data_IF_752045194187
#
_entry.id   IF_752045194187
#
_cell.length_a   1.000
_cell.length_b   1.000
_cell.length_c   1.000
_cell.angle_alpha   90.00
_cell.angle_beta   90.00
_cell.angle_gamma   90.00
#
_symmetry.space_group_name_H-M   'P 1'
#
loop_
_entity.id
_entity.type
_entity.pdbx_description
1 polymer ?
#
# COMPACT_ATOMS: atom_id res chain seq x y z
N UNK A 1 32.36 -8.60 7.74
CA UNK A 1 30.71 -8.28 7.90
C UNK A 1 30.77 -6.27 8.00
N UNK A 2 29.80 -6.02 6.92
CA UNK A 2 29.35 -4.92 6.77
C UNK A 2 28.99 -4.21 8.17
N UNK A 3 29.26 -2.75 8.24
CA UNK A 3 29.01 -1.98 9.69
C UNK A 3 27.43 -1.30 9.62
N UNK A 4 26.93 -2.17 10.55
CA UNK A 4 25.72 -1.29 10.69
C UNK A 4 25.15 -0.17 9.98
N UNK A 5 24.07 0.30 9.44
CA UNK A 5 23.97 1.31 8.52
C UNK A 5 22.82 1.97 9.46
N UNK A 6 22.66 3.32 9.63
CA UNK A 6 21.52 4.25 10.29
C UNK A 6 20.60 4.59 8.81
N UNK A 7 19.27 4.08 8.71
CA UNK A 7 18.46 4.91 7.94
C UNK A 7 17.35 5.75 8.43
N UNK A 8 17.17 6.58 7.78
CA UNK A 8 16.48 7.78 8.68
C UNK A 8 15.12 7.89 7.60
N UNK A 9 14.08 7.26 7.65
CA UNK A 9 12.85 7.58 7.27
C UNK A 9 11.94 8.50 7.55
N UNK A 10 11.62 9.15 6.49
CA UNK A 10 10.80 10.33 6.72
C UNK A 10 9.43 9.93 5.82
N UNK A 11 8.24 9.92 6.62
CA UNK A 11 6.66 9.69 6.75
C UNK A 11 5.91 10.35 6.66
N UNK A 12 5.17 11.47 6.24
CA UNK A 12 4.49 12.41 6.50
C UNK A 12 2.85 12.48 7.49
N UNK A 13 3.10 10.89 7.57
CA UNK A 13 1.55 10.23 8.19
C UNK A 13 2.70 9.09 9.00
N UNK A 14 2.12 8.63 10.35
CA UNK A 14 2.27 7.37 10.80
C UNK A 14 1.16 6.79 11.74
N UNK A 15 1.43 5.61 12.28
CA UNK A 15 0.93 5.16 13.01
C UNK A 15 0.22 5.85 14.23
N UNK A 16 -1.21 5.81 15.05
CA UNK A 16 -2.29 5.37 14.72
C UNK A 16 -2.62 5.33 13.40
N UNK A 17 -2.74 6.16 12.17
CA UNK A 17 -3.04 6.53 10.97
C UNK A 17 -2.92 5.11 9.90
N UNK A 18 -3.58 4.04 9.85
CA UNK A 18 -3.48 3.02 8.36
C UNK A 18 -3.42 2.98 7.73
N UNK A 19 -2.96 3.08 6.79
CA UNK A 19 -2.69 3.07 5.40
C UNK A 19 -1.23 2.26 4.94
N UNK A 20 -1.54 2.29 3.57
CA UNK A 20 -0.13 1.82 2.57
C UNK A 20 1.00 2.72 3.11
N UNK A 21 1.11 3.71 3.13
CA UNK A 21 2.04 4.37 3.36
C UNK A 21 3.15 3.96 4.75
N UNK A 22 2.22 4.26 5.78
CA UNK A 22 2.26 3.73 6.81
C UNK A 22 3.05 2.62 7.12
N UNK A 23 2.06 1.69 6.78
CA UNK A 23 2.67 0.27 7.23
C UNK A 23 3.86 0.07 6.50
N UNK A 24 3.74 0.39 5.18
CA UNK A 24 5.32 0.30 4.14
C UNK A 24 6.24 1.09 5.11
N UNK A 25 6.14 2.30 5.38
CA UNK A 25 7.09 2.86 6.51
C UNK A 25 7.92 1.91 7.45
N UNK A 26 6.64 1.30 8.27
CA UNK A 26 6.67 0.64 9.47
C UNK A 26 7.53 -0.59 8.78
N UNK A 27 7.44 -1.48 8.29
CA UNK A 27 7.44 -2.82 7.64
C UNK A 27 8.86 -3.10 6.99
N UNK A 28 9.16 -1.94 6.08
CA UNK A 28 10.48 -1.50 5.71
C UNK A 28 11.50 -1.12 7.00
N UNK A 29 11.16 -0.53 7.93
CA UNK A 29 12.08 -0.10 8.96
C UNK A 29 12.16 -0.99 9.90
N UNK A 30 11.35 -1.87 10.54
CA UNK A 30 11.84 -3.44 11.01
C UNK A 30 12.53 -4.48 9.96
N UNK A 31 12.37 -4.56 8.68
CA UNK A 31 12.99 -5.53 7.97
C UNK A 31 14.54 -5.07 7.76
N UNK A 32 14.62 -3.34 8.03
CA UNK A 32 16.00 -3.28 8.22
C UNK A 32 16.71 -3.66 9.25
N UNK A 33 16.09 -2.84 10.41
CA UNK A 33 16.50 -3.62 12.10
C UNK A 33 16.55 -4.93 12.11
N UNK A 34 15.82 -6.11 11.37
CA UNK A 34 15.53 -7.26 11.59
C UNK A 34 17.50 -7.71 10.98
N UNK A 35 17.29 -7.01 9.50
CA UNK A 35 18.58 -6.97 9.16
C UNK A 35 20.11 -6.36 9.65
N UNK A 36 20.02 -6.26 10.80
CA UNK A 36 21.03 -5.66 11.88
C UNK A 36 21.56 -4.27 11.77
N UNK A 37 20.64 -3.52 10.99
CA UNK A 37 20.71 -1.64 10.74
C UNK A 37 20.03 -1.16 11.97
N UNK A 38 19.62 0.09 11.79
CA UNK A 38 19.42 0.77 12.63
C UNK A 38 18.61 1.80 11.55
N UNK A 39 17.28 1.94 12.42
CA UNK A 39 15.90 3.11 11.72
C UNK A 39 15.54 3.81 12.47
N UNK A 40 15.26 5.07 12.12
CA UNK A 40 14.52 6.20 12.83
C UNK A 40 13.54 5.99 11.56
N UNK A 41 12.18 6.36 12.29
CA UNK A 41 11.17 6.62 11.30
C UNK A 41 10.76 8.07 11.96
N UNK A 42 10.86 9.35 10.65
CA UNK A 42 10.50 10.83 11.38
C UNK A 42 9.06 10.95 10.39
N UNK A 43 7.92 11.30 11.35
CA UNK A 43 7.02 11.65 11.60
C UNK A 43 6.28 13.14 11.45
N UNK A 44 4.92 13.59 11.44
CA UNK A 44 4.09 14.58 11.58
C UNK A 44 3.34 13.94 12.70
N UNK A 45 3.21 14.90 14.52
CA UNK A 45 3.05 14.58 15.52
C UNK A 45 1.45 14.88 15.25
N UNK A 46 0.21 14.11 14.41
CA UNK A 46 -0.79 14.51 14.11
C UNK A 46 -1.92 14.13 15.33
N UNK A 47 -1.32 13.20 16.06
CA UNK A 47 -2.03 12.33 17.40
C UNK A 47 -1.26 12.67 18.54
N UNK A 48 -0.75 13.91 19.03
CA UNK A 48 -0.27 14.16 20.55
C UNK A 48 0.38 13.10 20.85
N UNK A 49 0.87 12.47 20.25
CA UNK A 49 1.80 11.03 20.67
C UNK A 49 3.05 11.81 21.33
N UNK A 50 3.76 10.93 22.43
CA UNK A 50 5.41 11.23 22.72
C UNK A 50 5.84 11.54 21.44
N UNK A 51 6.86 12.58 21.67
CA UNK A 51 7.71 13.14 20.50
C UNK A 51 8.67 12.58 19.98
N UNK A 52 9.63 11.51 21.20
CA UNK A 52 10.48 10.66 20.57
C UNK A 52 10.51 9.03 21.45
N UNK A 53 10.48 8.08 20.92
CA UNK A 53 9.96 6.24 21.20
C UNK A 53 10.49 5.73 20.58
N UNK A 54 11.03 4.47 21.24
CA UNK A 54 12.02 3.45 20.91
C UNK A 54 10.74 1.97 20.82
N UNK A 55 11.18 1.18 20.07
CA UNK A 55 9.70 0.11 19.71
C UNK A 55 10.86 -0.94 20.18
N UNK A 56 10.57 -1.82 20.46
CA UNK A 56 10.67 -3.74 20.67
C UNK A 56 12.20 -3.74 20.16
N UNK A 57 11.96 -3.38 18.58
CA UNK A 57 13.10 -3.97 17.68
C UNK A 57 14.20 -2.99 17.64
N UNK A 58 14.49 -1.62 18.66
CA UNK A 58 15.17 -1.05 18.50
C UNK A 58 15.07 0.35 17.30
N UNK A 59 14.28 0.03 16.60
CA UNK A 59 13.33 1.16 15.72
C UNK A 59 13.12 2.52 16.54
N UNK A 60 13.31 3.96 16.11
CA UNK A 60 13.44 4.83 16.90
C UNK A 60 12.21 6.05 16.26
N UNK A 61 11.07 6.07 16.57
CA UNK A 61 10.15 7.35 16.16
C UNK A 61 10.31 8.80 16.71
N UNK A 62 9.98 9.35 16.04
CA UNK A 62 10.44 10.59 16.06
C UNK A 62 9.75 11.75 15.56
N UNK A 63 8.55 12.27 16.47
CA UNK A 63 7.40 12.80 15.78
C UNK A 63 7.45 14.47 16.33
N UNK A 64 7.27 15.25 14.43
CA UNK A 64 7.83 16.26 14.76
C UNK A 64 6.34 17.66 14.75
N UNK A 65 6.49 18.25 15.65
CA UNK A 65 5.01 19.18 15.73
C UNK A 65 4.79 19.66 14.33
N UNK A 66 3.21 19.31 14.13
CA UNK A 66 2.57 19.86 12.85
C UNK A 66 1.34 20.96 13.06
N UNK A 67 1.07 21.47 12.10
CA UNK A 67 -0.81 22.52 11.71
C UNK A 67 -1.24 20.97 11.39
N UNK A 68 -1.86 20.44 11.91
CA UNK A 68 -3.27 19.13 11.39
C UNK A 68 -4.22 19.56 10.58
N UNK A 69 -3.68 20.05 9.17
CA UNK A 69 -4.44 20.61 8.08
C UNK A 69 -5.29 19.38 7.42
N UNK A 70 -6.33 19.92 7.33
CA UNK A 70 -7.34 18.62 6.64
C UNK A 70 -7.51 17.58 7.39
N UNK A 71 -7.94 17.78 8.59
CA UNK A 71 -8.13 16.73 9.60
C UNK A 71 -6.33 16.12 9.94
N UNK A 72 -5.50 16.37 9.58
CA UNK A 72 -4.04 15.58 9.37
C UNK A 72 -3.85 15.27 8.29
N UNK A 73 -4.71 15.14 7.15
CA UNK A 73 -3.99 14.32 6.18
C UNK A 73 -3.28 15.17 5.27
N UNK A 74 -3.21 16.81 5.61
CA UNK A 74 -2.02 17.13 4.79
C UNK A 74 -1.32 18.02 6.13
N UNK A 75 -0.20 17.53 7.12
CA UNK A 75 0.40 17.69 8.16
C UNK A 75 1.05 19.11 7.98
N UNK A 76 1.59 19.77 8.50
CA UNK A 76 2.42 20.82 7.85
C UNK A 76 3.67 20.85 9.13
N UNK A 77 5.01 20.79 9.39
CA UNK A 77 5.95 21.00 10.17
C UNK A 77 5.73 22.63 11.15
N UNK A 78 5.21 22.23 12.01
CA UNK A 78 5.36 23.77 13.05
C UNK A 78 6.67 23.62 13.60
N UNK A 79 7.35 24.85 12.69
CA UNK A 79 8.74 25.24 13.01
C UNK A 79 9.47 26.33 14.44
N UNK A 80 8.36 25.43 16.00
CA UNK A 80 8.29 25.84 17.30
C UNK A 80 10.03 25.73 18.13
N UNK A 81 9.88 25.79 18.89
CA UNK A 81 11.22 25.85 19.81
C UNK A 81 11.46 24.07 19.95
N UNK A 82 10.41 23.26 20.35
CA UNK A 82 10.32 21.86 20.49
C UNK A 82 10.58 21.38 18.79
N UNK A 83 10.05 21.81 17.95
CA UNK A 83 10.51 21.16 16.57
C UNK A 83 12.46 21.71 16.69
N UNK A 84 12.68 22.12 16.79
CA UNK A 84 13.88 22.56 16.89
C UNK A 84 14.89 22.12 17.57
N UNK A 85 14.59 21.69 18.74
CA UNK A 85 15.30 20.90 19.99
C UNK A 85 14.93 19.49 19.37
N UNK A 86 13.92 18.67 18.90
CA UNK A 86 13.53 17.62 17.88
C UNK A 86 14.90 17.01 16.99
N UNK A 87 14.69 18.11 15.98
CA UNK A 87 15.40 18.36 14.73
C UNK A 87 17.06 18.63 14.40
N UNK A 88 17.30 18.97 15.97
CA UNK A 88 19.19 18.99 16.40
C UNK A 88 19.36 18.50 17.22
N UNK A 89 17.99 17.37 17.73
CA UNK A 89 18.76 16.00 18.32
C UNK A 89 18.80 15.24 17.42
N UNK A 90 17.91 14.79 16.19
CA UNK A 90 18.23 14.07 15.26
C UNK A 90 19.18 14.28 14.51
N UNK A 91 19.65 15.64 14.10
CA UNK A 91 20.68 16.01 13.05
C UNK A 91 22.15 15.87 14.09
N UNK A 92 22.35 15.71 15.20
CA UNK A 92 22.97 14.97 15.81
C UNK A 92 23.62 13.82 15.72
N UNK A 93 22.49 12.55 15.76
CA UNK A 93 22.67 11.03 15.03
C UNK A 93 23.69 10.91 13.89
N UNK A 94 24.12 9.62 14.37
CA UNK A 94 24.84 9.00 12.92
C UNK A 94 23.99 8.93 12.19
N UNK A 95 23.57 9.31 11.47
CA UNK A 95 22.53 9.01 9.84
C UNK A 95 23.74 9.01 8.50
N UNK A 96 23.34 7.25 8.66
CA UNK A 96 24.06 6.66 7.03
C UNK A 96 23.42 7.27 5.63
N UNK A 97 21.93 6.80 5.80
CA UNK A 97 21.03 7.28 4.92
C UNK A 97 19.59 7.47 5.06
N UNK A 98 19.15 8.72 3.95
CA UNK A 98 17.78 9.12 4.32
C UNK A 98 17.30 8.55 2.82
N UNK A 99 15.53 8.07 3.44
CA UNK A 99 14.67 7.73 2.87
C UNK A 99 13.27 8.57 2.73
N UNK A 100 12.56 9.39 2.00
CA UNK A 100 11.44 10.19 1.72
C UNK A 100 10.14 9.34 1.15
N UNK A 101 9.66 8.88 1.72
CA UNK A 101 7.98 8.40 1.65
C UNK A 101 7.14 9.31 1.17
N UNK A 102 6.84 9.00 0.04
CA UNK A 102 5.94 10.43 -0.90
C UNK A 102 7.23 11.56 -1.07
N UNK A 103 6.15 12.02 -2.46
CA UNK A 103 7.15 13.53 -2.65
C UNK A 103 6.17 15.00 -2.76
N UNK A 104 5.04 14.85 -2.09
CA UNK A 104 4.01 15.91 -2.35
C UNK A 104 3.64 16.41 -0.94
N UNK A 105 4.05 16.54 0.20
CA UNK A 105 3.83 16.34 1.72
C UNK A 105 5.26 17.50 1.93
N UNK A 106 5.01 18.75 2.65
CA UNK A 106 5.64 19.29 2.86
C UNK A 106 6.99 18.89 3.93
N UNK A 107 6.31 17.34 4.84
CA UNK A 107 7.42 17.14 5.54
C UNK A 107 8.23 16.42 4.57
N UNK A 108 8.36 15.73 3.42
CA UNK A 108 8.94 15.50 2.50
C UNK A 108 11.11 16.30 2.13
N UNK A 109 9.89 17.61 2.65
CA UNK A 109 11.39 18.72 2.89
C UNK A 109 12.37 18.79 3.74
N UNK A 110 11.49 18.13 4.99
CA UNK A 110 12.17 17.90 6.16
C UNK A 110 13.40 17.14 6.04
N UNK A 111 13.32 15.51 5.46
CA UNK A 111 14.02 14.47 5.25
C UNK A 111 15.00 15.10 4.16
N UNK A 112 14.86 16.14 2.90
CA UNK A 112 15.74 16.39 2.39
C UNK A 112 16.66 17.41 2.81
N UNK A 113 16.05 18.37 3.55
CA UNK A 113 17.06 18.97 4.19
C UNK A 113 18.22 18.28 5.08
N UNK A 114 17.31 17.47 6.14
CA UNK A 114 18.63 16.62 6.76
C UNK A 114 19.24 15.78 6.20
N UNK A 115 19.15 15.56 4.77
CA UNK A 115 20.32 14.64 3.87
C UNK A 115 21.20 15.89 3.50
N UNK A 116 20.79 16.78 2.63
CA UNK A 116 21.58 18.17 2.97
C UNK A 116 22.38 18.34 3.95
N UNK A 117 21.92 18.61 4.94
CA UNK A 117 23.01 18.95 6.58
C UNK A 117 24.36 17.59 6.63
N UNK A 118 23.70 16.51 6.08
CA UNK A 118 24.77 15.51 6.06
C UNK A 118 25.18 15.16 5.10
N UNK A 119 25.45 15.50 4.42
CA UNK A 119 26.07 15.05 2.54
C UNK A 119 25.83 13.81 1.69
N UNK A 120 24.07 13.66 2.54
CA UNK A 120 23.74 12.34 2.13
C UNK A 120 22.56 12.78 0.52
N UNK A 121 23.03 11.96 -0.57
CA UNK A 121 21.50 11.83 -1.52
C UNK A 121 20.22 10.68 -0.81
N UNK A 122 18.98 11.61 -0.60
CA UNK A 122 18.21 11.12 -0.46
C UNK A 122 17.82 10.30 -1.24
N UNK A 123 17.08 9.20 -1.21
CA UNK A 123 15.58 8.34 -1.85
C UNK A 123 14.59 8.78 -2.11
N UNK A 124 14.18 9.54 -2.78
CA UNK A 124 12.53 9.49 -2.42
C UNK A 124 11.40 8.39 -3.29
N UNK A 125 10.69 8.09 -2.46
CA UNK A 125 9.55 6.55 -2.69
C UNK A 125 8.69 6.96 -2.96
N UNK A 126 7.61 6.92 -4.24
CA UNK A 126 6.61 7.53 -4.61
C UNK A 126 5.65 6.21 -4.09
N UNK A 127 4.59 6.78 -3.53
CA UNK A 127 3.34 5.81 -3.64
C UNK A 127 1.91 6.01 -4.37
N UNK A 128 1.89 6.83 -5.21
CA UNK A 128 0.95 7.03 -5.62
C UNK A 128 0.96 6.88 -7.36
N UNK A 129 -0.43 6.51 -8.50
CA UNK A 129 -0.38 6.83 -9.69
C UNK A 129 -1.39 7.10 -10.78
N UNK A 130 -1.97 8.22 -9.18
CA UNK A 130 -2.76 9.19 -9.87
C UNK A 130 -2.87 10.51 -8.71
N UNK A 131 -3.28 11.74 -9.09
CA UNK A 131 -3.71 12.47 -8.40
C UNK A 131 -4.73 12.15 -7.28
N UNK A 132 -3.95 12.46 -5.85
CA UNK A 132 -5.47 12.56 -4.61
C UNK A 132 -6.96 13.47 -5.16
N UNK A 133 -7.86 12.55 -4.69
CA UNK A 133 -8.80 13.07 -4.96
C UNK A 133 -9.64 13.28 -3.83
N UNK A 134 -10.50 14.17 -3.65
CA UNK A 134 -10.88 14.33 -2.41
C UNK A 134 -12.72 14.92 -2.53
N UNK A 135 -13.01 14.18 -3.53
CA UNK A 135 -14.76 13.76 -4.37
C UNK A 135 -15.09 15.20 -4.63
N UNK A 136 -14.29 16.23 -5.06
CA UNK A 136 -14.88 17.47 -5.40
C UNK A 136 -13.89 18.23 -6.30
N UNK A 137 -14.63 18.37 -8.23
CA UNK A 137 -13.80 18.85 -9.39
C UNK A 137 -12.90 20.07 -8.55
N UNK A 138 -13.34 20.61 -7.67
CA UNK A 138 -12.36 22.20 -7.68
C UNK A 138 -11.61 21.85 -6.58
N UNK A 139 -11.91 21.20 -5.65
CA UNK A 139 -10.71 20.83 -4.49
C UNK A 139 -9.75 19.66 -5.33
N UNK A 140 -10.41 18.28 -6.16
CA UNK A 140 -9.09 18.01 -7.26
C UNK A 140 -8.07 18.86 -7.94
N UNK A 141 -8.44 19.94 -8.52
CA UNK A 141 -7.67 20.81 -9.42
C UNK A 141 -6.70 21.63 -8.35
N UNK A 142 -7.46 22.13 -7.51
CA UNK A 142 -6.27 22.92 -6.38
C UNK A 142 -5.46 21.45 -5.67
N UNK A 143 -5.79 20.56 -5.41
CA UNK A 143 -5.34 19.31 -4.63
C UNK A 143 -3.74 19.34 -5.72
N UNK A 144 -4.37 18.86 -6.76
CA UNK A 144 -3.00 19.01 -8.48
C UNK A 144 -1.95 19.88 -8.33
N UNK A 145 -2.90 21.04 -8.28
CA UNK A 145 -1.67 22.05 -8.88
C UNK A 145 -0.68 22.03 -7.56
N UNK A 146 -1.44 21.96 -6.56
CA UNK A 146 -0.70 22.18 -5.04
C UNK A 146 0.75 20.96 -4.87
N UNK A 147 -0.03 19.64 -5.64
CA UNK A 147 1.18 18.63 -5.65
C UNK A 147 1.81 19.00 -6.90
N UNK A 148 1.98 19.87 -7.77
CA UNK A 148 2.69 20.26 -9.17
C UNK A 148 3.57 21.44 -8.51
N UNK A 149 2.79 22.21 -7.14
CA UNK A 149 3.76 23.11 -7.00
C UNK A 149 5.22 22.60 -5.71
N UNK A 150 4.70 21.81 -5.11
CA UNK A 150 5.27 20.96 -4.41
C UNK A 150 6.47 20.37 -4.97
N UNK A 151 5.92 19.51 -5.78
CA UNK A 151 6.99 18.49 -6.43
C UNK A 151 8.10 19.10 -7.00
N UNK A 152 7.40 19.96 -7.76
CA UNK A 152 8.36 21.12 -8.97
C UNK A 152 9.31 21.80 -7.46
N UNK A 153 9.07 22.27 -6.08
CA UNK A 153 10.45 22.79 -5.42
C UNK A 153 10.96 21.53 -4.93
N UNK A 154 10.64 20.47 -4.69
CA UNK A 154 11.25 19.07 -4.21
C UNK A 154 12.33 18.45 -5.33
N UNK A 155 11.91 19.02 -6.80
CA UNK A 155 12.98 18.48 -7.98
C UNK A 155 14.22 19.62 -7.44
N UNK A 156 14.32 20.55 -7.04
CA UNK A 156 15.45 21.36 -7.06
C UNK A 156 16.46 20.75 -6.36
N UNK A 157 15.99 20.04 -5.30
CA UNK A 157 17.22 18.80 -4.13
C UNK A 157 17.83 18.16 -5.01
N UNK A 158 19.06 17.76 -4.68
CA UNK A 158 19.88 16.18 -5.17
C UNK A 158 19.47 14.77 -4.81
N UNK A 159 17.96 14.67 -5.53
CA UNK A 159 17.85 12.87 -4.86
C UNK A 159 17.69 12.07 -6.02
N UNK A 160 17.57 11.04 -5.47
CA UNK A 160 16.90 10.00 -6.33
C UNK A 160 15.72 9.25 -6.20
N UNK A 161 14.64 9.39 -7.11
CA UNK A 161 13.18 8.85 -7.07
C UNK A 161 12.97 7.37 -7.55
N UNK A 162 12.20 6.85 -6.90
CA UNK A 162 12.01 5.43 -6.81
C UNK A 162 10.18 5.15 -6.32
N UNK A 163 9.84 4.35 -7.15
CA UNK A 163 8.22 4.53 -6.95
C UNK A 163 8.35 2.63 -6.45
N UNK A 164 6.88 2.35 -6.02
CA UNK A 164 6.74 1.25 -5.24
C UNK A 164 5.99 0.26 -6.49
N UNK A 165 5.90 0.87 -8.41
CA UNK A 165 4.95 -0.54 -9.12
C UNK A 165 5.92 0.55 -10.16
N UNK A 166 6.16 0.09 -11.35
CA UNK A 166 6.10 0.55 -12.61
C UNK A 166 5.26 1.46 -13.24
N UNK A 167 3.36 0.93 -12.42
CA UNK A 167 2.50 2.40 -12.75
C UNK A 167 2.80 3.52 -11.90
N UNK A 168 3.38 3.55 -11.18
CA UNK A 168 3.92 4.75 -9.86
C UNK A 168 5.35 5.57 -10.60
N UNK A 169 6.16 4.37 -11.58
CA UNK A 169 7.32 4.95 -12.16
C UNK A 169 6.69 5.63 -13.09
N UNK A 170 5.51 5.24 -14.36
CA UNK A 170 5.44 6.21 -15.09
C UNK A 170 4.51 7.10 -14.62
N UNK A 171 4.32 7.46 -13.52
CA UNK A 171 3.51 8.50 -12.66
C UNK A 171 4.13 9.44 -12.20
N UNK A 172 5.46 9.18 -12.03
CA UNK A 172 6.44 10.33 -11.87
C UNK A 172 7.00 10.80 -13.30
N UNK A 173 6.83 10.25 -14.28
CA UNK A 173 7.43 11.10 -15.62
C UNK A 173 5.88 12.43 -15.77
N UNK A 174 4.81 12.52 -15.11
CA UNK A 174 4.14 13.13 -15.66
C UNK A 174 4.66 14.61 -14.71
N UNK A 175 5.22 14.31 -13.30
CA UNK A 175 5.81 15.64 -13.38
C UNK A 175 7.66 15.71 -13.71
N UNK A 176 7.87 15.11 -14.42
CA UNK A 176 8.87 15.40 -15.60
C UNK A 176 10.61 14.86 -14.68
N UNK A 177 9.64 13.29 -13.69
CA UNK A 177 10.99 12.63 -13.21
C UNK A 177 11.20 11.37 -13.54
N UNK A 178 12.45 11.01 -13.92
CA UNK A 178 12.80 9.46 -14.30
C UNK A 178 13.41 8.56 -12.82
N UNK A 179 12.28 7.64 -12.56
CA UNK A 179 12.28 6.72 -11.72
C UNK A 179 13.90 6.04 -11.80
N UNK A 180 14.77 5.82 -10.82
CA UNK A 180 15.53 5.20 -11.00
C UNK A 180 15.67 3.21 -10.91
N UNK A 181 14.17 2.81 -10.40
CA UNK A 181 13.10 1.72 -10.81
C UNK A 181 12.35 1.39 -9.68
N UNK A 182 12.01 0.47 -9.27
CA UNK A 182 11.01 -0.32 -8.04
C UNK A 182 11.03 -0.86 -6.83
N UNK A 183 10.92 -0.21 -5.99
CA UNK A 183 10.81 -0.74 -4.40
C UNK A 183 9.78 -0.82 -3.82
N UNK A 184 9.58 -2.10 -4.16
CA UNK A 184 7.73 -2.90 -4.14
C UNK A 184 7.31 -3.20 -2.61
N UNK A 185 5.86 -2.55 -2.93
CA UNK A 185 5.24 -3.17 -1.56
C UNK A 185 5.23 -4.53 -0.93
N UNK A 186 5.45 -5.24 0.19
CA UNK A 186 5.49 -6.39 0.37
C UNK A 186 4.63 -7.00 1.19
N UNK A 187 5.01 -8.13 1.65
CA UNK A 187 3.82 -8.72 2.81
C UNK A 187 5.05 -10.04 3.38
N UNK A 188 4.82 -10.01 4.62
CA UNK A 188 5.45 -11.59 5.31
C UNK A 188 3.99 -11.99 5.04
N UNK A 189 4.10 -13.10 4.19
CA UNK A 189 3.04 -14.10 3.84
C UNK A 189 2.65 -15.26 5.05
N UNK A 190 3.88 -15.52 5.67
CA UNK A 190 3.71 -16.94 6.89
C UNK A 190 2.68 -15.67 7.64
N UNK A 191 3.53 -15.33 8.11
CA UNK A 191 3.09 -14.19 9.53
C UNK A 191 1.77 -13.71 9.28
N UNK A 192 0.90 -12.99 7.94
CA UNK A 192 -0.09 -12.82 7.51
C UNK A 192 -1.21 -13.71 7.85
N UNK A 193 -0.68 -15.00 7.23
CA UNK A 193 -1.74 -16.17 7.26
C UNK A 193 -1.87 -16.96 8.74
N UNK A 194 -1.00 -16.85 9.72
CA UNK A 194 -0.87 -17.00 11.06
C UNK A 194 -1.85 -16.07 11.56
N UNK A 195 -1.94 -14.78 11.56
CA UNK A 195 -2.95 -14.10 11.97
C UNK A 195 -4.20 -13.44 11.70
N UNK A 196 -4.63 -15.09 10.98
CA UNK A 196 -6.10 -15.07 11.08
C UNK A 196 -6.71 -15.10 12.75
N UNK A 197 -8.02 -14.42 12.85
CA UNK A 197 -8.89 -14.57 13.54
C UNK A 197 -9.56 -16.16 14.12
N UNK A 198 -9.48 -16.87 12.96
CA UNK A 198 -10.25 -18.63 13.28
C UNK A 198 -10.87 -18.37 12.98
N UNK A 199 -12.10 -17.31 12.76
CA UNK A 199 -13.07 -17.18 12.01
C UNK A 199 -13.74 -17.96 10.92
N UNK A 200 -15.03 -18.69 10.39
CA UNK A 200 -15.03 -19.21 9.30
C UNK A 200 -16.42 -18.61 8.52
N UNK A 201 -16.26 -18.02 8.20
CA UNK A 201 -17.67 -17.44 7.13
C UNK A 201 -18.21 -18.08 6.65
N UNK A 202 -18.12 -19.21 5.88
CA UNK A 202 -18.62 -20.19 5.15
C UNK A 202 -19.79 -21.12 6.63
N UNK A 203 -19.24 -21.36 7.20
CA UNK A 203 -19.79 -21.57 8.88
C UNK A 203 -20.89 -20.81 9.24
N UNK A 204 -20.29 -19.27 9.81
CA UNK A 204 -20.90 -18.74 10.07
C UNK A 204 -22.40 -18.18 9.22
N UNK A 205 -21.82 -18.17 7.72
CA UNK A 205 -22.98 -17.41 6.82
C UNK A 205 -24.15 -19.01 6.35
N UNK A 206 -23.55 -20.31 6.93
CA UNK A 206 -24.26 -20.99 6.45
C UNK A 206 -24.35 -21.51 5.40
N UNK A 207 -22.97 -21.31 4.82
CA UNK A 207 -22.30 -21.59 3.16
C UNK A 207 -22.21 -22.65 2.90
N UNK A 208 -22.74 -23.74 1.95
CA UNK A 208 -22.16 -25.39 1.76
C UNK A 208 -20.92 -24.65 1.06
N UNK A 209 -19.96 -26.12 1.42
CA UNK A 209 -18.97 -26.21 -0.01
C UNK A 209 -19.43 -25.98 -0.95
N UNK A 210 -20.16 -26.37 -1.92
CA UNK A 210 -21.06 -25.80 -3.56
C UNK A 210 -20.97 -24.73 -3.85
N UNK A 211 -21.19 -23.91 -2.45
CA UNK A 211 -20.71 -22.41 -3.32
C UNK A 211 -19.80 -21.95 -3.39
N UNK A 212 -19.41 -21.21 -4.65
CA UNK A 212 -18.56 -20.45 -5.23
C UNK A 212 -18.42 -19.13 -4.54
N UNK A 213 -17.06 -18.66 -3.41
CA UNK A 213 -17.37 -17.30 -2.60
C UNK A 213 -15.87 -16.45 -3.38
N UNK A 214 -16.85 -15.43 -3.89
CA UNK A 214 -16.13 -14.42 -4.06
C UNK A 214 -15.67 -13.48 -3.14
N UNK A 215 -14.89 -13.05 -2.44
CA UNK A 215 -14.32 -11.88 -1.48
C UNK A 215 -14.12 -10.38 -1.92
N UNK A 216 -14.30 -9.33 -1.77
CA UNK A 216 -13.96 -8.22 -1.92
C UNK A 216 -13.47 -7.55 -0.32
N UNK A 217 -12.35 -6.63 -0.53
CA UNK A 217 -11.85 -6.08 0.71
C UNK A 217 -11.44 -4.76 -0.05
N UNK A 218 -12.08 -3.80 0.80
CA UNK A 218 -11.75 -1.74 0.48
C UNK A 218 -12.87 -1.31 0.60
N UNK A 219 -12.47 0.15 0.35
CA UNK A 219 -13.28 1.19 0.72
C UNK A 219 -14.33 1.08 -0.85
N UNK A 220 -15.81 1.31 0.08
CA UNK A 220 -16.94 1.32 -0.98
C UNK A 220 -17.08 2.71 -1.82
N UNK A 221 -15.39 3.08 -3.10
CA UNK A 221 -15.48 4.06 -3.64
C UNK A 221 -15.65 3.62 -5.12
N UNK A 222 -15.74 4.82 -6.08
CA UNK A 222 -15.83 4.31 -7.58
C UNK A 222 -14.70 3.84 -8.23
N UNK A 223 -13.45 4.21 -7.32
CA UNK A 223 -12.25 3.80 -7.57
C UNK A 223 -11.49 2.47 -7.42
N UNK A 224 -12.33 1.90 -6.66
CA UNK A 224 -12.38 0.15 -6.05
C UNK A 224 -13.04 -0.66 -7.08
N UNK A 225 -14.00 -0.29 -7.79
CA UNK A 225 -15.04 -0.66 -8.70
C UNK A 225 -15.74 -1.82 -7.86
N UNK A 226 -16.68 -1.18 -6.67
CA UNK A 226 -17.71 -1.38 -6.07
C UNK A 226 -18.98 -1.55 -7.00
N UNK A 227 -18.75 -0.60 -8.18
CA UNK A 227 -20.52 -0.50 -8.65
C UNK A 227 -20.68 -1.58 -9.13
N UNK A 228 -19.18 -2.05 -10.48
CA UNK A 228 -19.54 -3.13 -11.31
C UNK A 228 -18.92 -4.45 -10.61
N UNK A 229 -18.69 -4.85 -9.54
CA UNK A 229 -18.69 -5.66 -9.06
C UNK A 229 -20.06 -6.10 -8.64
N UNK A 230 -20.93 -4.97 -7.89
CA UNK A 230 -22.48 -5.55 -7.86
C UNK A 230 -23.00 -5.71 -8.98
N UNK A 231 -22.95 -4.78 -10.47
CA UNK A 231 -23.74 -5.37 -11.18
C UNK A 231 -23.26 -6.68 -12.08
N UNK A 232 -21.90 -7.12 -11.68
CA UNK A 232 -21.77 -8.72 -11.82
C UNK A 232 -22.77 -9.20 -10.95
N UNK A 233 -22.33 -9.19 -9.81
CA UNK A 233 -23.38 -9.81 -8.63
C UNK A 233 -24.90 -9.95 -9.06
N UNK A 234 -25.39 -8.77 -9.42
CA UNK A 234 -26.76 -8.92 -9.89
C UNK A 234 -27.12 -10.07 -10.99
N UNK A 235 -26.05 -9.83 -12.09
CA UNK A 235 -26.20 -10.64 -13.54
C UNK A 235 -26.02 -12.47 -12.86
N UNK A 236 -25.02 -12.77 -11.56
CA UNK A 236 -24.95 -13.73 -11.04
C UNK A 236 -26.01 -13.98 -10.05
N UNK A 237 -26.94 -13.28 -9.63
CA UNK A 237 -28.22 -13.62 -8.95
C UNK A 237 -29.18 -14.61 -9.25
N UNK A 238 -29.46 -15.80 -9.02
CA UNK A 238 -30.47 -16.90 -9.21
C UNK A 238 -30.46 -17.68 -9.87
N UNK A 239 -28.86 -17.68 -10.84
CA UNK A 239 -28.84 -18.45 -11.99
C UNK A 239 -27.32 -19.40 -11.79
N UNK A 240 -26.48 -19.38 -10.24
CA UNK A 240 -25.37 -19.08 -9.73
C UNK A 240 -25.17 -19.66 -8.66
N UNK A 241 -24.48 -20.70 -8.07
CA UNK A 241 -24.03 -20.91 -6.54
C UNK A 241 -23.02 -19.81 -6.14
N UNK A 242 -22.44 -18.63 -6.51
CA UNK A 242 -21.56 -17.99 -6.57
C UNK A 242 -22.28 -16.97 -5.43
N UNK A 243 -21.40 -16.76 -4.04
CA UNK A 243 -21.86 -15.68 -3.11
C UNK A 243 -20.71 -14.36 -3.17
N UNK A 244 -21.27 -13.66 -2.77
CA UNK A 244 -19.85 -12.30 -3.11
C UNK A 244 -20.03 -11.53 -1.45
N UNK A 245 -18.77 -11.63 -0.52
CA UNK A 245 -18.41 -11.57 0.64
C UNK A 245 -17.70 -10.31 0.67
N UNK A 246 -18.31 -8.95 1.08
CA UNK A 246 -17.61 -7.22 0.47
C UNK A 246 -17.41 -6.82 1.81
N UNK A 247 -16.05 -7.06 2.39
CA UNK A 247 -15.65 -6.39 3.81
C UNK A 247 -14.95 -4.76 3.45
N UNK A 248 -15.77 -4.14 3.83
CA UNK A 248 -15.73 -2.69 3.74
C UNK A 248 -16.98 -1.62 4.01
N UNK A 249 -16.00 -0.69 4.45
CA UNK A 249 -17.08 1.01 4.46
C UNK A 249 -17.07 1.55 3.09
N UNK A 250 -17.91 2.67 3.23
CA UNK A 250 -17.73 4.49 2.27
C UNK A 250 -18.83 4.63 2.09
N UNK A 251 -19.12 5.99 1.10
CA UNK A 251 -19.86 6.57 0.31
C UNK A 251 -20.57 5.88 -0.04
N UNK A 252 -20.57 4.83 -1.12
CA UNK A 252 -21.38 3.46 -1.34
C UNK A 252 -21.72 2.96 -0.82
N UNK A 253 -21.50 2.99 0.29
CA UNK A 253 -22.28 1.53 1.34
C UNK A 253 -23.54 1.59 0.93
N UNK A 254 -24.52 2.84 1.35
CA UNK A 254 -25.96 2.98 1.37
C UNK A 254 -26.57 2.25 0.15
N UNK A 255 -26.02 2.69 -1.84
CA UNK A 255 -26.06 2.51 -2.56
C UNK A 255 -25.92 0.51 -2.66
N UNK A 256 -24.79 0.17 -2.17
CA UNK A 256 -24.68 -1.48 -2.55
C UNK A 256 -25.51 -1.67 -1.54
N UNK A 257 -26.07 -1.61 -0.31
CA UNK A 257 -26.86 -2.07 0.50
C UNK A 257 -28.49 -1.95 -0.39
N UNK A 258 -28.83 -0.99 -0.74
CA UNK A 258 -30.07 -0.57 -1.43
C UNK A 258 -30.27 -1.83 -2.43
N UNK A 259 -29.19 -1.99 -2.60
CA UNK A 259 -29.43 -3.27 -4.20
C UNK A 259 -29.82 -4.51 -3.52
N UNK A 260 -29.91 -4.64 -2.49
CA UNK A 260 -30.62 -5.67 -1.99
C UNK A 260 -30.25 -7.35 -2.70
N UNK A 261 -29.39 -7.26 -3.08
CA UNK A 261 -28.93 -9.15 -3.88
C UNK A 261 -28.71 -10.14 -2.95
N UNK A 262 -29.65 -11.05 -3.07
CA UNK A 262 -29.56 -12.33 -2.37
C UNK A 262 -28.56 -12.76 -2.35
N UNK A 263 -27.60 -13.01 -2.79
CA UNK A 263 -26.04 -13.35 -3.13
C UNK A 263 -24.91 -12.68 -2.89
N UNK A 264 -25.32 -11.49 -1.99
CA UNK A 264 -24.51 -10.91 -1.97
C UNK A 264 -24.59 -10.34 -0.09
N UNK A 265 -23.44 -10.59 0.40
CA UNK A 265 -23.21 -10.50 1.88
C UNK A 265 -22.67 -9.26 2.64
N UNK A 266 -22.51 -8.41 3.41
CA UNK A 266 -22.05 -7.15 3.64
C UNK A 266 -21.70 -7.25 4.93
N UNK A 267 -20.27 -7.29 5.05
CA UNK A 267 -19.65 -7.63 6.63
C UNK A 267 -19.00 -6.30 7.29
N UNK A 268 -19.31 -5.58 6.70
CA UNK A 268 -19.05 -4.05 6.71
C UNK A 268 -17.33 -4.19 6.92
N UNK A 269 -17.14 -3.44 8.05
CA UNK A 269 -15.45 -3.29 8.43
C UNK A 269 -14.83 -4.52 9.27
N UNK A 270 -14.10 -4.98 8.79
CA UNK A 270 -13.44 -6.25 9.43
C UNK A 270 -11.79 -5.61 9.69
N UNK A 271 -11.20 -5.47 10.90
CA UNK A 271 -9.75 -5.74 11.63
C UNK A 271 -9.09 -6.84 10.76
N UNK A 272 -7.91 -6.56 10.75
CA UNK A 272 -6.95 -7.62 10.20
C UNK A 272 -6.75 -9.05 10.19
N UNK A 273 -7.30 -9.25 11.18
CA UNK A 273 -7.54 -10.87 11.34
C UNK A 273 -8.88 -11.50 10.64
N UNK A 274 -9.45 -10.40 10.80
CA UNK A 274 -11.21 -11.37 10.16
C UNK A 274 -10.72 -11.23 8.45
N UNK A 275 -10.19 -10.13 8.19
CA UNK A 275 -9.69 -10.18 6.74
C UNK A 275 -8.77 -11.45 6.51
N UNK A 276 -8.08 -11.96 6.94
CA UNK A 276 -6.97 -12.83 7.04
C UNK A 276 -8.25 -13.98 6.86
N UNK A 277 -9.25 -14.31 8.09
CA UNK A 277 -10.03 -15.34 7.90
C UNK A 277 -11.52 -15.26 6.61
N UNK A 278 -11.48 -14.29 6.38
CA UNK A 278 -12.51 -14.03 5.06
C UNK A 278 -11.73 -14.32 3.88
N UNK A 279 -10.45 -14.35 3.42
CA UNK A 279 -9.45 -14.92 2.21
C UNK A 279 -9.42 -16.04 2.52
N UNK A 280 -9.07 -16.83 3.39
CA UNK A 280 -9.17 -18.08 3.90
C UNK A 280 -10.63 -18.93 3.51
N UNK A 281 -11.32 -17.92 3.96
CA UNK A 281 -12.90 -18.68 3.48
C UNK A 281 -13.34 -18.64 2.52
N UNK A 282 -12.33 -17.76 1.23
CA UNK A 282 -12.98 -17.72 0.03
C UNK A 282 -12.43 -18.19 -1.22
N UNK A 283 -13.11 -18.66 -2.41
CA UNK A 283 -12.67 -19.20 -3.65
C UNK A 283 -11.82 -18.32 -4.69
N UNK A 284 -12.09 -16.75 -4.30
CA UNK A 284 -11.48 -16.09 -5.59
C UNK A 284 -11.07 -14.43 -4.96
N UNK A 285 -10.70 -13.61 -4.82
CA UNK A 285 -11.24 -12.33 -4.74
C UNK A 285 -10.89 -11.60 -5.68
N UNK A 286 -11.91 -10.60 -5.60
CA UNK A 286 -12.56 -9.39 -6.74
C UNK A 286 -11.80 -8.28 -6.23
N UNK A 287 -11.00 -7.13 -7.51
CA UNK A 287 -10.48 -6.16 -6.93
C UNK A 287 -10.49 -5.07 -8.00
N UNK A 288 -11.78 -5.16 -8.59
CA UNK A 288 -12.14 -4.32 -10.05
C UNK A 288 -11.53 -2.56 -10.28
N UNK A 289 -10.01 -2.35 -9.30
CA UNK A 289 -9.75 -0.70 -9.26
C UNK A 289 -9.33 -0.08 -10.34
N UNK A 290 -10.07 1.18 -10.61
CA UNK A 290 -10.07 2.12 -11.94
C UNK A 290 -8.40 2.16 -11.44
N UNK A 291 -7.84 2.59 -10.14
CA UNK A 291 -6.26 3.07 -9.78
C UNK A 291 -5.85 2.82 -8.82
N UNK A 292 -4.38 2.02 -8.41
CA UNK A 292 -3.81 1.93 -7.11
C UNK A 292 -2.61 2.62 -7.53
N UNK A 293 -1.50 2.94 -6.42
CA UNK A 293 -0.29 2.50 -6.55
C UNK A 293 0.46 1.46 -6.44
N UNK A 294 0.45 0.66 -5.47
CA UNK A 294 0.30 -0.94 -5.31
C UNK A 294 -1.08 -1.45 -4.45
N UNK A 295 -1.72 -2.50 -4.87
CA UNK A 295 -2.46 -2.94 -3.92
C UNK A 295 -1.93 -3.59 -2.71
N UNK A 296 -2.20 -3.08 -1.51
CA UNK A 296 -1.90 -4.36 -0.52
C UNK A 296 -3.19 -5.41 -0.34
N UNK A 297 -3.96 -5.40 -0.70
CA UNK A 297 -5.16 -6.34 -0.57
C UNK A 297 -5.00 -7.67 -1.85
N UNK A 298 -4.11 -6.92 -3.08
CA UNK A 298 -4.23 -7.90 -3.96
C UNK A 298 -2.79 -8.98 -3.39
N UNK A 299 -1.92 -8.58 -2.53
CA UNK A 299 -0.57 -8.92 -1.87
C UNK A 299 -0.75 -9.68 -0.44
N UNK A 300 -2.26 -9.47 0.42
CA UNK A 300 -2.93 -10.12 0.62
C UNK A 300 -3.36 -11.20 0.69
N UNK A 301 -4.40 -11.26 -0.69
CA UNK A 301 -5.06 -12.29 -1.55
C UNK A 301 -4.33 -12.98 -2.18
N UNK A 302 -3.05 -13.02 -2.55
CA UNK A 302 -1.64 -13.69 -3.10
C UNK A 302 -1.11 -14.69 -1.65
N UNK A 303 -0.84 -13.96 -0.78
CA UNK A 303 -0.41 -14.41 0.60
C UNK A 303 -1.51 -15.96 1.34
N UNK A 304 -2.55 -15.70 1.08
CA UNK A 304 -3.86 -16.56 1.25
C UNK A 304 -3.84 -17.65 0.17
N UNK A 305 -3.40 -17.36 -0.88
CA UNK A 305 -3.36 -18.30 -2.14
C UNK A 305 -4.69 -18.24 -2.76
N UNK A 306 -5.43 -17.15 -3.08
CA UNK A 306 -6.37 -17.09 -3.75
C UNK A 306 -6.03 -16.38 -5.37
N UNK A 307 -7.00 -16.71 -6.13
CA UNK A 307 -7.08 -16.41 -7.41
C UNK A 307 -7.58 -15.10 -7.50
N UNK A 308 -6.44 -14.15 -7.90
CA UNK A 308 -7.03 -12.37 -7.88
C UNK A 308 -8.38 -12.63 -9.67
N UNK A 309 -9.55 -11.41 -9.46
CA UNK A 309 -10.00 -10.96 -10.53
C UNK A 309 -9.71 -9.72 -10.33
N UNK A 310 -8.78 -9.02 -10.88
CA UNK A 310 -8.21 -7.31 -11.10
C UNK A 310 -8.00 -6.94 -12.05
N UNK A 311 -8.27 -5.75 -12.17
CA UNK A 311 -8.28 -4.75 -13.48
C UNK A 311 -6.19 -4.32 -13.38
N UNK A 312 -5.93 -3.93 -14.96
CA UNK A 312 -4.35 -3.53 -15.45
C UNK A 312 -3.97 -2.36 -14.79
N UNK A 313 -3.87 -2.31 -12.93
CA UNK A 313 -3.85 -1.00 -12.21
C UNK A 313 -2.75 -0.89 -11.10
N UNK A 314 -1.44 -0.61 -10.54
CA UNK A 314 -0.89 -0.36 -10.05
C UNK A 314 0.33 -1.48 -9.97
N UNK A 315 0.63 -2.51 -8.89
CA UNK A 315 1.62 -3.00 -9.19
C UNK A 315 1.01 -4.77 -9.54
N UNK A 316 -0.01 -5.00 -10.09
CA UNK A 316 -0.26 -5.78 -10.92
C UNK A 316 0.22 -6.20 -12.07
N UNK A 317 1.02 -5.67 -13.18
CA UNK A 317 1.97 -6.12 -13.75
C UNK A 317 3.21 -7.05 -13.42
N UNK A 318 3.47 -6.49 -11.96
CA UNK A 318 4.67 -6.80 -10.94
C UNK A 318 4.54 -8.33 -10.45
N UNK A 319 3.00 -8.58 -10.38
CA UNK A 319 2.26 -9.70 -9.52
C UNK A 319 1.70 -10.98 -10.13
N UNK A 320 1.39 -10.46 -11.46
CA UNK A 320 0.73 -11.29 -12.74
C UNK A 320 1.41 -10.92 -13.47
N UNK A 321 2.59 -12.28 -14.18
CA UNK A 321 3.34 -11.99 -15.09
C UNK A 321 2.84 -12.55 -16.30
N UNK A 322 1.42 -13.78 -15.80
CA UNK A 322 0.67 -14.21 -16.97
C UNK A 322 -0.42 -14.85 -16.48
N UNK A 323 -1.31 -14.91 -17.19
CA UNK A 323 -2.30 -15.64 -17.06
C UNK A 323 -2.81 -17.43 -15.82
N UNK A 324 -1.87 -17.61 -15.70
CA UNK A 324 -1.50 -18.74 -14.52
C UNK A 324 -1.05 -18.55 -13.05
N UNK A 325 -1.24 -16.57 -13.15
CA UNK A 325 -1.04 -15.55 -11.84
C UNK A 325 -2.22 -15.17 -11.46
N UNK A 326 -3.22 -15.57 -12.13
CA UNK A 326 -4.13 -14.61 -11.91
C UNK A 326 -5.19 -14.49 -13.48
N UNK A 327 -6.90 -14.05 -12.94
CA UNK A 327 -7.51 -13.15 -14.15
C UNK A 327 -7.33 -11.76 -14.04
N UNK A 328 -6.96 -11.49 -15.15
CA UNK A 328 -7.12 -10.11 -15.44
C UNK A 328 -8.20 -9.46 -16.18
N UNK A 329 -8.58 -8.60 -15.77
CA UNK A 329 -9.58 -8.02 -16.46
C UNK A 329 -9.13 -6.52 -17.21
N UNK A 330 -10.04 -7.07 -18.50
CA UNK A 330 -9.60 -5.88 -19.42
C UNK A 330 -9.59 -4.71 -19.00
N UNK A 331 -11.38 -4.62 -18.92
CA UNK A 331 -12.05 -3.01 -18.21
C UNK A 331 -12.53 -3.52 -17.01
N UNK A 332 -13.28 -2.68 -16.25
CA UNK A 332 -13.61 -2.93 -14.96
C UNK A 332 -15.31 -3.16 -15.08
N UNK A 333 -15.72 -4.07 -16.41
CA UNK A 333 -17.22 -4.26 -16.70
C UNK A 333 -17.75 -5.40 -15.82
N UNK A 334 -19.32 -5.29 -15.41
CA UNK A 334 -19.49 -6.75 -14.91
C UNK A 334 -19.57 -7.97 -15.86
N UNK A 335 -19.42 -7.78 -17.18
CA UNK A 335 -19.22 -8.89 -17.95
C UNK A 335 -18.15 -9.82 -17.96
N UNK A 336 -16.94 -8.55 -18.23
CA UNK A 336 -15.48 -8.89 -17.74
C UNK A 336 -15.34 -9.86 -16.18
N UNK A 337 -16.10 -9.40 -15.23
CA UNK A 337 -16.17 -9.85 -13.92
C UNK A 337 -16.66 -11.48 -13.84
N UNK A 338 -18.24 -11.25 -14.83
CA UNK A 338 -18.96 -12.55 -14.31
C UNK A 338 -18.26 -13.56 -15.33
N UNK A 339 -17.70 -13.55 -16.99
CA UNK A 339 -16.84 -14.46 -17.36
C UNK A 339 -16.06 -15.08 -16.29
N UNK A 340 -14.71 -14.07 -15.62
CA UNK A 340 -13.79 -14.84 -15.03
C UNK A 340 -14.19 -15.45 -13.67
N UNK A 341 -15.84 -15.20 -13.18
CA UNK A 341 -15.86 -15.86 -11.99
C UNK A 341 -16.51 -17.08 -12.33
N UNK A 342 -17.23 -17.28 -13.75
CA UNK A 342 -17.62 -18.42 -14.07
C UNK A 342 -16.60 -19.24 -14.62
N UNK A 343 -15.34 -18.78 -15.24
CA UNK A 343 -14.10 -19.46 -15.26
C UNK A 343 -13.22 -20.86 -14.37
N UNK A 344 -13.61 -19.66 -12.74
CA UNK A 344 -13.05 -19.95 -12.14
C UNK A 344 -13.81 -21.09 -11.05
N UNK A 345 -15.03 -20.88 -11.11
CA UNK A 345 -16.13 -21.89 -10.67
C UNK A 345 -16.52 -23.18 -11.50
N UNK A 346 -15.85 -22.95 -12.82
CA UNK A 346 -16.06 -24.42 -13.64
C UNK A 346 -15.05 -25.09 -13.21
N UNK A 347 -13.59 -24.39 -12.71
CA UNK A 347 -12.69 -25.44 -12.74
C UNK A 347 -11.83 -25.06 -11.46
N UNK A 348 -12.02 -25.73 -10.30
CA UNK A 348 -11.62 -25.81 -9.00
C UNK A 348 -10.05 -26.18 -9.16
N UNK A 349 -9.42 -26.87 -10.10
CA UNK A 349 -8.05 -27.15 -10.38
C UNK A 349 -7.14 -26.21 -10.89
N UNK A 350 -7.75 -25.10 -11.38
CA UNK A 350 -7.39 -24.10 -12.04
C UNK A 350 -7.43 -22.61 -10.73
N UNK A 351 -8.51 -22.51 -10.22
CA UNK A 351 -8.29 -22.08 -8.69
C UNK A 351 -7.29 -22.27 -8.14
N UNK A 352 -6.97 -23.63 -7.73
CA UNK A 352 -5.90 -23.91 -6.78
C UNK A 352 -4.51 -23.86 -7.55
N UNK A 353 -4.44 -24.12 -8.56
CA UNK A 353 -3.27 -24.12 -9.62
C UNK A 353 -2.43 -22.47 -9.40
N UNK A 354 -3.28 -21.46 -9.67
CA UNK A 354 -3.05 -20.10 -9.47
C UNK A 354 -2.83 -19.79 -8.41
N UNK A 355 -3.29 -19.90 -7.42
CA UNK A 355 -3.79 -19.71 -6.30
C UNK A 355 -1.99 -20.25 -5.46
N UNK A 356 -1.62 -21.19 -5.58
CA UNK A 356 -0.76 -22.23 -4.88
C UNK A 356 0.89 -21.31 -5.89
N UNK A 357 0.68 -21.06 -7.53
CA UNK A 357 1.56 -20.26 -7.71
C UNK A 357 1.89 -18.54 -7.56
N UNK A 358 1.18 -17.90 -7.23
CA UNK A 358 0.84 -16.58 -7.11
C UNK A 358 1.19 -16.29 -5.79
N UNK A 359 1.11 -17.42 -4.47
CA UNK A 359 1.80 -17.67 -3.18
C UNK A 359 3.21 -17.69 -3.10
N UNK A 360 3.82 -19.02 -3.53
CA UNK A 360 4.65 -18.90 -4.11
C UNK A 360 5.57 -17.81 -4.40
N UNK A 361 5.18 -17.39 -5.64
CA UNK A 361 5.66 -15.99 -6.11
C UNK A 361 5.93 -14.91 -5.10
N UNK A 362 4.94 -14.73 -4.57
CA UNK A 362 4.70 -13.54 -3.86
C UNK A 362 5.73 -13.67 -2.02
N UNK A 363 5.82 -14.66 -1.61
CA UNK A 363 6.62 -15.39 -0.47
C UNK A 363 8.01 -15.05 -1.07
N UNK A 364 8.44 -15.34 -2.42
CA UNK A 364 9.99 -15.18 -2.65
C UNK A 364 10.33 -14.07 -3.32
N UNK A 365 9.50 -12.84 -3.75
CA UNK A 365 9.74 -11.65 -4.83
C UNK A 365 9.12 -10.46 -4.17
N UNK A 366 8.42 -10.67 -2.64
CA UNK A 366 7.28 -9.79 -2.23
C UNK A 366 7.76 -9.97 -1.03
N UNK A 367 8.94 -10.42 -0.22
CA UNK A 367 9.41 -10.23 0.69
C UNK A 367 9.84 -8.85 1.48
N UNK A 368 9.70 -8.58 3.00
CA UNK A 368 10.42 -7.69 3.18
C UNK A 368 11.59 -7.26 3.52
N UNK A 369 12.07 -8.35 3.87
CA UNK A 369 14.00 -8.66 3.53
C UNK A 369 14.05 -8.24 2.37
N UNK A 370 13.97 -8.74 1.19
CA UNK A 370 13.96 -8.50 -0.26
C UNK A 370 13.83 -7.32 -0.58
N UNK A 371 12.70 -6.49 -0.11
CA UNK A 371 12.68 -4.89 -0.49
C UNK A 371 13.57 -3.87 0.52
N UNK A 372 13.62 -4.61 1.66
CA UNK A 372 14.69 -3.76 2.59
C UNK A 372 16.12 -3.96 2.05
N UNK A 373 16.55 -5.05 1.09
CA UNK A 373 17.79 -5.46 0.35
C UNK A 373 18.02 -4.50 -0.69
N UNK A 374 16.82 -3.78 -1.66
CA UNK A 374 16.73 -3.25 -2.61
C UNK A 374 16.79 -2.02 -2.04
N UNK A 375 16.21 -1.34 -1.12
CA UNK A 375 16.57 -0.45 -0.28
C UNK A 375 17.80 0.02 -0.14
N UNK A 376 18.57 -1.01 0.30
CA UNK A 376 19.92 -0.98 0.75
C UNK A 376 20.97 -0.31 -0.13
N UNK A 377 20.51 -1.08 -1.46
CA UNK A 377 21.28 -1.31 -2.91
C UNK A 377 20.87 0.44 -3.47
N UNK A 378 20.16 0.50 -3.59
CA UNK A 378 19.34 2.11 -3.80
C UNK A 378 20.01 3.18 -3.08
N UNK A 379 19.77 2.70 -2.08
CA UNK A 379 20.61 4.20 -0.91
C UNK A 379 22.58 4.10 -0.97
N UNK A 380 22.72 3.27 -1.07
CA UNK A 380 24.38 2.96 -1.28
C UNK A 380 24.49 3.59 -2.92
N UNK A 381 23.95 2.70 -4.25
CA UNK A 381 23.78 3.56 -5.33
C UNK A 381 23.74 4.94 -5.58
N UNK A 382 22.79 5.84 -4.69
CA UNK A 382 22.79 6.88 -4.73
C UNK A 382 23.90 8.18 -4.05
N UNK A 383 24.43 7.00 -3.48
CA UNK A 383 25.66 7.89 -2.55
C UNK A 383 27.37 7.13 -3.10
N UNK A 384 27.29 6.87 -3.68
CA UNK A 384 28.86 5.70 -4.25
C UNK A 384 29.61 6.91 -5.26
N UNK A 385 28.68 7.69 -6.17
CA UNK A 385 29.29 8.60 -6.78
C UNK A 385 30.39 9.96 -5.62
N UNK A 386 29.29 10.12 -4.47
CA UNK A 386 30.31 11.12 -3.53
C UNK A 386 31.82 10.95 -3.15
N UNK A 387 31.60 9.84 -3.03
CA UNK A 387 32.98 9.00 -2.05
C UNK A 387 34.35 9.30 -3.07
N UNK A 388 34.44 9.31 -4.70
CA UNK A 388 35.17 9.44 -5.41
C UNK A 388 36.22 11.36 -5.63
N UNK A 389 35.26 12.10 -4.83
CA UNK A 389 35.65 13.61 -5.18
C UNK A 389 35.96 13.64 -3.97
#
# INVERSE_FOLDING_TARGET
MSSSKTYCIFSANYLPNVGGVEKYTQNLAFALADGGDRAIIVTSNVFDLPAWETLRNGVEIVRLPCWKILGGRLPISRRNAEYRALYSRLAGKRIDYVVVNTRFYRHSFEGVRLAEMKGIRPIVIDHGSAHLTLGSKILDVAVAQYEHAVTRSLKRHDADYYAVSGASCRWLEHFGIVSRGVLNNSIDAEAFRRSSSGRDFRSELGLGDDRFVVSFAGRFIPEKGIVPLMDAAEQLSGESDVVFLLAGDGPLKREVEGRGLPNVVMLGRLDAPDIVALLQSSDAFCLPSRSEGFSTSLLECAACGLPPIVTHVGGVDELMLDESYGCLLSEATAEEIVKWVRVLEDDPERCRAIGEKLRGYVEEEFSWPRTASKVREACAAANSSRTSD
#
